data_IF_739472650831
#
_entry.id   IF_739472650831
#
_cell.length_a   1.000
_cell.length_b   1.000
_cell.length_c   1.000
_cell.angle_alpha   90.00
_cell.angle_beta   90.00
_cell.angle_gamma   90.00
#
_symmetry.space_group_name_H-M   'P 1'
#
loop_
_entity.id
_entity.type
_entity.pdbx_description
1 polymer ?
#
# COMPACT_ATOMS: atom_id res chain seq x y z
N UNK A 1 6.07 -5.02 16.11
CA UNK A 1 6.88 -5.53 17.46
C UNK A 1 7.43 -7.25 17.81
N UNK A 2 6.80 -8.03 17.63
CA UNK A 2 6.19 -9.25 17.52
C UNK A 2 5.94 -10.29 16.53
N UNK A 3 7.09 -9.82 15.76
CA UNK A 3 7.55 -10.44 14.48
C UNK A 3 9.10 -10.38 13.95
N UNK A 4 9.35 -11.14 14.02
CA UNK A 4 11.17 -11.04 13.55
C UNK A 4 11.35 -10.46 12.39
N UNK A 5 11.22 -10.52 11.29
CA UNK A 5 11.04 -10.19 9.74
C UNK A 5 10.25 -8.77 9.21
N UNK A 6 9.16 -8.64 10.29
CA UNK A 6 7.84 -7.89 10.22
C UNK A 6 6.94 -8.91 9.35
N UNK A 7 5.50 -8.53 9.66
CA UNK A 7 4.19 -9.06 9.05
C UNK A 7 3.69 -8.16 8.09
N UNK A 8 2.88 -8.11 7.20
CA UNK A 8 2.07 -7.44 6.77
C UNK A 8 0.60 -7.98 6.94
N UNK A 9 0.00 -6.77 7.18
CA UNK A 9 -1.25 -7.52 8.52
C UNK A 9 -2.84 -6.88 7.77
N UNK A 10 -2.46 -6.08 6.76
CA UNK A 10 -3.47 -5.43 6.14
C UNK A 10 -3.05 -5.19 4.51
N UNK A 11 -4.02 -5.42 3.70
CA UNK A 11 -3.65 -5.26 2.42
C UNK A 11 -4.98 -3.80 2.21
N UNK A 12 -4.22 -2.55 1.02
CA UNK A 12 -5.92 -1.51 1.11
C UNK A 12 -5.28 -1.59 -0.85
N UNK A 13 -6.57 -1.49 -1.58
CA UNK A 13 -6.48 -1.42 -3.06
C UNK A 13 -7.75 -0.45 -3.19
N UNK A 14 -7.32 0.64 -4.21
CA UNK A 14 -8.82 1.36 -4.72
C UNK A 14 -8.75 1.10 -6.19
N UNK A 15 -9.85 0.78 -6.55
CA UNK A 15 -10.35 1.22 -7.93
C UNK A 15 -10.61 2.36 -8.38
N UNK A 16 -11.44 2.61 -9.54
CA UNK A 16 -11.84 3.86 -9.64
C UNK A 16 -13.49 4.27 -9.21
N UNK A 17 -13.71 2.98 -8.79
CA UNK A 17 -15.15 2.94 -8.09
C UNK A 17 -15.15 2.68 -6.76
N UNK A 18 -14.48 1.85 -5.92
CA UNK A 18 -14.62 1.37 -4.99
C UNK A 18 -12.97 1.18 -4.43
N UNK A 19 -13.49 1.04 -2.80
CA UNK A 19 -11.85 0.80 -1.50
C UNK A 19 -12.26 -1.00 -1.37
N UNK A 20 -11.10 -1.31 -1.33
CA UNK A 20 -11.46 -2.92 -0.68
C UNK A 20 -9.94 -3.08 0.18
N UNK A 21 -10.37 -3.54 1.61
CA UNK A 21 -9.38 -3.95 2.65
C UNK A 21 -9.22 -5.20 2.86
N UNK A 22 -7.98 -5.62 2.79
CA UNK A 22 -7.93 -7.23 2.69
C UNK A 22 -7.17 -7.52 3.75
N UNK A 23 -7.81 -8.61 4.59
CA UNK A 23 -7.05 -8.91 6.07
C UNK A 23 -6.45 -10.33 5.02
N UNK A 24 -4.96 -9.98 4.84
CA UNK A 24 -4.32 -11.67 4.68
C UNK A 24 -4.33 -12.58 5.43
N UNK A 25 -4.54 -12.69 7.12
CA UNK A 25 -4.51 -13.48 7.86
C UNK A 25 -5.19 -14.79 7.57
N UNK A 26 -6.90 -14.80 7.29
CA UNK A 26 -7.35 -16.23 6.24
C UNK A 26 -6.87 -16.48 5.20
N UNK A 27 -6.45 -15.54 4.33
CA UNK A 27 -6.36 -15.65 3.02
C UNK A 27 -4.78 -15.50 2.79
N UNK A 28 -4.19 -16.25 3.50
CA UNK A 28 -2.17 -15.93 3.79
C UNK A 28 -1.35 -16.42 2.91
N UNK A 29 -2.51 -18.21 1.88
CA UNK A 29 -1.69 -18.95 1.23
C UNK A 29 -2.09 -18.64 0.01
N UNK A 30 -3.54 -17.59 -0.05
CA UNK A 30 -4.17 -17.83 -1.58
C UNK A 30 -3.23 -15.86 -2.11
N UNK A 31 -2.83 -15.11 -1.18
CA UNK A 31 -2.75 -14.15 -1.40
C UNK A 31 -2.02 -14.03 -2.85
N UNK A 32 -1.00 -14.79 -3.12
CA UNK A 32 -0.49 -14.65 -4.70
C UNK A 32 -1.17 -15.26 -5.98
N UNK A 33 -2.38 -14.56 -5.67
CA UNK A 33 -3.41 -14.74 -6.86
C UNK A 33 -3.38 -13.14 -7.02
N UNK A 34 -3.13 -12.32 -6.35
CA UNK A 34 -2.62 -10.99 -6.51
C UNK A 34 -1.85 -10.68 -8.02
N UNK A 35 -0.94 -11.45 -8.20
CA UNK A 35 0.15 -11.78 -8.96
C UNK A 35 -0.56 -11.36 -10.28
N UNK A 36 -1.70 -11.73 -10.73
CA UNK A 36 -2.37 -11.96 -12.02
C UNK A 36 -2.58 -10.26 -12.18
N UNK A 37 -3.34 -9.56 -11.31
CA UNK A 37 -3.52 -7.91 -11.64
C UNK A 37 -2.10 -7.12 -11.40
N UNK A 38 -1.25 -7.40 -10.62
CA UNK A 38 -0.06 -6.93 -9.98
C UNK A 38 0.98 -7.11 -10.96
N UNK A 39 1.33 -8.13 -11.43
CA UNK A 39 2.06 -8.31 -12.69
C UNK A 39 1.68 -7.87 -14.33
N UNK A 40 0.14 -7.54 -14.13
CA UNK A 40 0.17 -7.44 -15.90
C UNK A 40 0.14 -6.02 -16.43
N UNK A 41 1.46 -5.53 -17.01
CA UNK A 41 1.52 -4.19 -17.88
C UNK A 41 0.88 -3.76 -18.02
N UNK A 42 -0.22 -3.84 -18.56
CA UNK A 42 -1.15 -3.25 -19.04
C UNK A 42 -2.03 -2.67 -17.51
N UNK A 43 -1.90 -2.89 -16.66
CA UNK A 43 -2.50 -2.04 -15.52
C UNK A 43 -1.22 -1.59 -14.56
N UNK A 44 -2.41 -0.13 -14.41
CA UNK A 44 -0.99 0.75 -13.52
C UNK A 44 -1.57 0.71 -12.59
N UNK A 45 -0.21 0.53 -11.53
CA UNK A 45 -0.56 0.00 -10.23
C UNK A 45 0.34 1.60 -9.63
N UNK A 46 -0.78 2.16 -8.75
CA UNK A 46 -0.05 3.44 -8.42
C UNK A 46 0.15 3.08 -6.57
N UNK A 47 1.40 3.67 -6.21
CA UNK A 47 1.82 3.87 -5.08
C UNK A 47 2.06 4.84 -4.34
N UNK A 48 2.62 5.48 -2.91
CA UNK A 48 3.27 6.44 -2.60
C UNK A 48 4.51 6.00 -1.30
N UNK A 49 5.46 6.22 -2.23
CA UNK A 49 6.70 5.44 -1.05
C UNK A 49 7.09 4.12 -0.99
N UNK A 50 6.74 3.46 -2.38
CA UNK A 50 6.56 1.79 -1.95
C UNK A 50 7.93 1.03 -1.59
N UNK A 51 9.03 1.58 -1.40
CA UNK A 51 10.08 1.03 -1.25
C UNK A 51 10.25 -0.43 -0.32
N UNK A 52 9.54 0.03 0.71
CA UNK A 52 9.58 -0.79 1.79
C UNK A 52 7.95 -1.89 1.37
N UNK A 53 6.71 -1.57 1.02
CA UNK A 53 5.80 -2.39 0.26
C UNK A 53 6.02 -3.30 -0.51
N UNK A 54 6.98 -2.93 -1.65
CA UNK A 54 7.20 -3.87 -2.69
C UNK A 54 8.52 -5.12 -1.92
N UNK A 55 9.22 -4.96 -0.63
CA UNK A 55 9.41 -5.97 0.16
C UNK A 55 8.99 -6.65 0.88
N UNK A 56 8.18 -6.38 1.28
CA UNK A 56 7.11 -7.22 2.02
C UNK A 56 5.78 -7.47 1.15
N UNK A 57 5.26 -7.16 0.17
CA UNK A 57 4.97 -8.06 -1.08
C UNK A 57 5.70 -9.24 -1.24
N UNK A 58 6.70 -9.27 -1.62
CA UNK A 58 7.57 -10.13 -2.27
C UNK A 58 7.74 -11.28 -0.93
N UNK A 59 8.23 -10.90 0.29
CA UNK A 59 8.19 -12.02 1.45
C UNK A 59 7.38 -12.45 1.82
N UNK A 60 6.26 -11.57 2.00
CA UNK A 60 4.98 -12.38 2.76
C UNK A 60 4.32 -13.44 1.80
N UNK A 61 4.22 -12.84 0.91
CA UNK A 61 2.86 -13.44 0.13
C UNK A 61 3.34 -13.83 -1.91
N UNK A 62 4.55 -13.62 -2.21
CA UNK A 62 5.69 -14.01 -3.55
C UNK A 62 4.92 -12.90 -4.57
N UNK A 63 4.21 -11.69 -3.97
CA UNK A 63 3.60 -10.78 -5.38
C UNK A 63 4.49 -9.92 -5.92
N UNK A 64 4.72 -9.52 -6.89
CA UNK A 64 5.89 -9.12 -7.84
C UNK A 64 4.85 -7.75 -7.89
N UNK A 65 5.14 -6.88 -8.84
CA UNK A 65 4.65 -5.28 -9.30
C UNK A 65 5.62 -4.98 -10.60
N UNK A 66 4.16 -5.12 -11.78
CA UNK A 66 5.22 -4.43 -13.37
C UNK A 66 3.95 -3.40 -13.37
N UNK A 67 4.89 -2.56 -14.02
CA UNK A 67 4.31 -0.99 -14.21
C UNK A 67 3.95 -0.48 -13.03
N UNK A 68 4.46 0.17 -12.18
CA UNK A 68 4.26 1.14 -11.26
C UNK A 68 4.90 2.38 -10.92
N UNK A 69 3.60 3.53 -10.52
CA UNK A 69 4.42 4.85 -10.43
C UNK A 69 4.20 5.39 -9.07
N UNK A 70 5.27 5.45 -8.71
CA UNK A 70 5.46 5.56 -7.04
C UNK A 70 5.38 7.37 -7.34
N UNK A 71 4.16 7.75 -6.38
CA UNK A 71 4.16 9.20 -6.27
C UNK A 71 4.62 9.79 -5.36
N UNK A 72 5.31 9.20 -4.58
CA UNK A 72 6.58 10.32 -3.97
C UNK A 72 7.54 10.23 -4.76
N UNK A 73 8.16 9.37 -5.52
CA UNK A 73 8.95 9.80 -6.19
C UNK A 73 8.30 10.61 -7.84
N UNK A 74 7.22 10.73 -8.28
CA UNK A 74 7.03 12.18 -8.69
C UNK A 74 6.54 13.28 -8.40
N UNK A 75 6.74 13.22 -7.02
CA UNK A 75 6.58 14.36 -6.09
C UNK A 75 8.18 15.06 -6.39
N UNK A 76 9.25 14.31 -5.71
CA UNK A 76 10.57 14.89 -5.65
C UNK A 76 10.85 14.76 -7.59
N UNK A 77 10.37 14.45 -8.33
CA UNK A 77 10.91 14.81 -9.59
C UNK A 77 9.91 16.67 -9.95
N UNK A 78 8.83 16.73 -9.43
CA UNK A 78 8.23 18.09 -9.51
C UNK A 78 8.57 19.04 -8.53
N UNK A 79 9.55 18.76 -7.81
CA UNK A 79 10.51 19.80 -6.97
C UNK A 79 9.62 20.06 -5.49
N UNK A 80 8.51 19.05 -4.97
CA UNK A 80 7.53 19.63 -3.98
C UNK A 80 8.41 19.67 -3.00
N UNK A 81 7.66 20.98 -2.03
CA UNK A 81 8.37 21.08 -1.00
C UNK A 81 8.48 20.28 0.33
N UNK A 82 7.53 19.02 0.05
CA UNK A 82 7.28 18.08 0.83
C UNK A 82 7.11 16.98 0.19
N UNK A 83 6.96 15.23 0.67
CA UNK A 83 7.12 14.48 -0.08
C UNK A 83 6.03 13.09 0.20
N UNK A 84 5.18 13.87 1.43
CA UNK A 84 4.64 13.03 2.37
C UNK A 84 3.05 12.75 1.69
N UNK A 85 2.75 11.24 2.38
CA UNK A 85 1.30 11.20 1.50
C UNK A 85 0.19 12.35 1.89
N UNK A 86 0.44 12.83 3.04
CA UNK A 86 -0.58 13.92 4.03
C UNK A 86 -0.67 15.24 3.22
N UNK A 87 0.70 15.27 2.70
CA UNK A 87 0.89 16.56 1.87
C UNK A 87 0.38 16.50 0.74
N UNK A 88 0.60 15.25 0.19
CA UNK A 88 -0.09 15.28 -1.70
C UNK A 88 -1.74 14.92 -1.08
N UNK A 89 -2.26 14.50 -0.89
CA UNK A 89 -3.72 14.41 -0.09
C UNK A 89 -4.14 16.33 0.26
N UNK A 90 -3.32 16.99 0.71
CA UNK A 90 -3.86 17.77 1.40
C UNK A 90 -3.77 19.15 0.16
N UNK A 91 -2.52 19.16 -0.29
CA UNK A 91 -2.43 19.34 -1.65
C UNK A 91 -3.30 19.67 -3.08
N UNK A 92 -3.10 17.70 -3.57
CA UNK A 92 -4.60 17.98 -4.70
C UNK A 92 -6.10 17.80 -4.60
N UNK A 93 -6.18 17.34 -2.77
CA UNK A 93 -7.62 17.27 -2.77
C UNK A 93 -8.24 18.07 -1.43
N UNK A 94 -7.44 18.97 -1.03
CA UNK A 94 -7.91 19.88 0.20
C UNK A 94 -8.15 18.98 1.46
N UNK A 95 -7.80 17.83 1.71
CA UNK A 95 -8.37 16.73 2.80
C UNK A 95 -7.06 16.69 3.60
N UNK A 96 -6.76 17.00 4.67
CA UNK A 96 -6.30 16.07 6.67
C UNK A 96 -6.86 15.28 6.84
N UNK A 97 -5.31 13.76 6.82
CA UNK A 97 -5.80 12.66 6.89
C UNK A 97 -5.34 12.82 8.46
N UNK A 98 -6.17 11.47 8.58
CA UNK A 98 -6.18 11.28 10.09
C UNK A 98 -4.86 10.33 10.85
N UNK A 99 -4.03 10.80 11.54
CA UNK A 99 -2.70 9.90 11.33
C UNK A 99 -2.41 9.11 13.40
N UNK A 100 -3.44 9.24 13.98
CA UNK A 100 -3.93 8.52 14.92
C UNK A 100 -3.71 6.59 15.06
N UNK A 101 -3.74 6.09 13.72
CA UNK A 101 -3.78 4.97 13.82
C UNK A 101 -2.41 4.12 13.10
N UNK A 102 -1.72 5.19 12.88
CA UNK A 102 -0.50 5.32 12.16
C UNK A 102 1.00 4.12 12.48
N UNK A 103 0.78 4.17 13.92
CA UNK A 103 1.72 3.18 14.99
C UNK A 103 0.62 2.09 15.58
N UNK A 104 -0.41 1.80 15.31
CA UNK A 104 -1.41 0.59 15.50
C UNK A 104 -1.02 -0.42 15.50
N UNK A 105 -1.43 -1.22 16.64
CA UNK A 105 -1.44 -2.84 16.76
C UNK A 105 -2.51 -3.21 15.13
N UNK A 106 -2.04 -3.24 14.15
CA UNK A 106 -2.99 -3.24 12.43
C UNK A 106 -2.80 -5.38 12.65
N UNK A 107 -2.43 -5.86 13.95
CA UNK A 107 -2.68 -7.36 14.14
C UNK A 107 -3.80 -7.81 14.35
N UNK A 108 -4.71 -6.67 15.35
CA UNK A 108 -6.25 -6.99 16.39
C UNK A 108 -6.92 -7.06 14.72
N UNK A 109 -8.10 -7.74 15.50
CA UNK A 109 -9.36 -7.96 14.62
C UNK A 109 -10.37 -7.90 15.56
N UNK A 110 -10.73 -6.84 15.50
CA UNK A 110 -11.79 -5.92 16.13
C UNK A 110 -12.44 -5.14 14.81
N UNK A 111 -12.14 -5.16 13.38
CA UNK A 111 -12.26 -4.52 12.56
C UNK A 111 -13.20 -4.89 11.52
N UNK A 112 -14.12 -5.87 12.13
CA UNK A 112 -14.99 -6.81 11.34
C UNK A 112 -16.04 -6.62 12.39
#
# INVERSE_FOLDING_TARGET
>A
LRSFLGLTCLMQISTRDRDYIIDPFPLWNEMHILNEPFTDPNILKVFHGADNDIIWLQRDFGIYVVNMFDTQRAMKALDFSKFSYQYLVQACCNRTLDKKLQKADWRLRFLF
#
